data_IF_766258646491
#
_entry.id   IF_766258646491
#
_cell.length_a   1.000
_cell.length_b   1.000
_cell.length_c   1.000
_cell.angle_alpha   90.00
_cell.angle_beta   90.00
_cell.angle_gamma   90.00
#
_symmetry.space_group_name_H-M   'P 1'
#
loop_
_entity.id
_entity.type
_entity.pdbx_description
1 polymer ?
#
# COMPACT_ATOMS: atom_id res chain seq x y z
N UNK A 1 -1.28 20.60 4.05
CA UNK A 1 -0.11 20.33 4.26
C UNK A 1 0.12 21.16 2.81
N UNK A 2 1.45 21.54 2.26
CA UNK A 2 2.13 21.52 1.25
C UNK A 2 2.92 20.83 0.71
N UNK A 3 3.20 20.06 -0.83
CA UNK A 3 3.88 18.82 -1.09
C UNK A 3 4.99 19.99 -1.47
N UNK A 4 6.38 19.16 -1.11
CA UNK A 4 7.20 19.73 -1.94
C UNK A 4 7.73 19.68 -3.07
N UNK A 5 8.03 20.84 -4.01
CA UNK A 5 8.17 21.24 -5.18
C UNK A 5 9.59 20.15 -5.76
N UNK A 6 10.54 20.24 -4.91
CA UNK A 6 11.17 19.26 -5.44
C UNK A 6 11.58 18.00 -4.96
N UNK A 7 11.29 17.14 -5.74
CA UNK A 7 11.41 15.34 -5.10
C UNK A 7 12.38 14.85 -5.86
N UNK A 8 12.95 14.31 -5.27
CA UNK A 8 14.38 13.40 -6.41
C UNK A 8 13.19 12.44 -6.84
N UNK A 9 13.75 12.01 -8.29
CA UNK A 9 13.39 11.02 -9.30
C UNK A 9 13.00 9.52 -8.33
N UNK A 10 11.81 9.44 -8.59
CA UNK A 10 10.98 7.59 -8.27
C UNK A 10 10.17 8.03 -6.81
N UNK A 11 10.05 9.18 -6.52
CA UNK A 11 9.50 9.93 -5.60
C UNK A 11 7.63 9.29 -5.62
N UNK A 12 6.72 8.95 -4.60
CA UNK A 12 5.70 9.08 -5.54
C UNK A 12 5.10 9.44 -4.08
N UNK A 13 3.97 10.73 -3.88
CA UNK A 13 3.45 11.56 -3.05
C UNK A 13 2.20 11.47 -3.11
N UNK A 14 1.56 10.83 -2.48
CA UNK A 14 -0.07 10.73 -2.33
C UNK A 14 -0.76 11.70 -1.06
N UNK A 15 -1.52 12.43 -1.00
CA UNK A 15 -1.53 12.85 0.28
C UNK A 15 -3.53 13.01 0.19
N UNK A 16 -4.53 12.10 1.09
CA UNK A 16 -5.44 12.45 0.91
C UNK A 16 -6.36 14.01 1.54
N UNK A 17 -7.39 14.38 0.65
CA UNK A 17 -7.08 16.03 1.71
C UNK A 17 -7.79 16.18 2.97
N UNK A 18 -8.40 14.80 3.69
CA UNK A 18 -8.74 14.97 4.82
C UNK A 18 -7.68 14.35 5.67
N UNK A 19 -6.11 14.20 5.31
CA UNK A 19 -5.11 14.05 6.14
C UNK A 19 -5.09 12.29 6.52
N UNK A 20 -6.07 11.15 6.45
CA UNK A 20 -5.97 10.32 6.48
C UNK A 20 -5.79 9.07 5.62
N UNK A 21 -5.60 7.94 5.44
CA UNK A 21 -5.27 7.01 4.65
C UNK A 21 -6.49 6.19 4.23
N UNK A 22 -6.96 6.06 3.55
CA UNK A 22 -8.40 5.25 3.52
C UNK A 22 -8.49 3.79 2.75
N UNK A 23 -9.33 3.32 1.76
CA UNK A 23 -9.27 2.23 1.05
C UNK A 23 -9.17 2.82 -0.52
N UNK A 24 -9.22 3.78 -0.68
CA UNK A 24 -8.94 4.19 -2.21
C UNK A 24 -7.51 4.36 -1.92
N UNK A 25 -7.19 5.09 -0.88
CA UNK A 25 -5.55 5.24 -1.06
C UNK A 25 -4.51 3.85 -0.81
N UNK A 26 -4.89 3.34 0.21
CA UNK A 26 -4.68 1.98 -0.05
C UNK A 26 -4.33 1.04 -1.46
N UNK A 27 -6.06 1.28 -1.88
CA UNK A 27 -5.44 0.50 -3.18
C UNK A 27 -4.51 1.26 -4.20
N UNK A 28 -4.34 2.67 -4.43
CA UNK A 28 -3.40 3.33 -5.04
C UNK A 28 -2.23 2.80 -4.92
N UNK A 29 -1.64 3.05 -3.15
CA UNK A 29 -0.21 2.44 -2.64
C UNK A 29 0.08 1.14 -3.56
N UNK A 30 -1.14 0.39 -2.93
CA UNK A 30 -0.84 -1.19 -3.72
C UNK A 30 -0.24 -1.25 -5.05
N UNK A 31 -1.43 -0.54 -5.82
CA UNK A 31 -0.91 -0.24 -7.30
C UNK A 31 0.25 0.47 -8.22
N UNK A 32 0.91 1.24 -7.26
CA UNK A 32 1.75 2.35 -7.82
C UNK A 32 3.39 2.10 -6.85
N UNK A 33 2.98 1.66 -5.53
CA UNK A 33 4.00 1.12 -4.53
C UNK A 33 4.14 -0.37 -4.50
N UNK A 34 3.09 -1.05 -3.85
CA UNK A 34 3.82 -2.49 -3.73
C UNK A 34 4.45 -3.42 -5.23
N UNK A 35 2.92 -3.06 -6.13
CA UNK A 35 3.00 -4.03 -7.29
C UNK A 35 4.33 -3.98 -8.07
N UNK A 36 4.72 -2.25 -7.90
CA UNK A 36 5.53 -1.68 -8.88
C UNK A 36 6.87 -1.70 -8.43
N UNK A 37 7.25 -2.49 -7.03
CA UNK A 37 8.59 -2.35 -6.46
C UNK A 37 9.83 -3.05 -7.36
N UNK A 38 10.59 -2.95 -7.15
CA UNK A 38 11.84 -4.34 -8.04
C UNK A 38 11.41 -5.69 -7.42
N UNK A 39 11.21 -6.59 -8.07
CA UNK A 39 10.33 -7.78 -7.92
C UNK A 39 9.05 -8.07 -8.10
N UNK A 40 8.24 -6.77 -7.82
CA UNK A 40 7.17 -7.06 -7.95
C UNK A 40 5.99 -7.36 -8.93
N UNK A 41 6.68 -7.27 -10.40
CA UNK A 41 6.40 -8.31 -11.26
C UNK A 41 5.93 -9.77 -11.31
N UNK A 42 6.44 -10.39 -9.99
CA UNK A 42 6.49 -11.44 -9.60
C UNK A 42 5.19 -11.74 -9.04
N UNK A 43 4.27 -11.05 -8.47
CA UNK A 43 3.06 -10.83 -7.71
C UNK A 43 2.18 -12.00 -8.42
N UNK A 44 2.40 -11.26 -9.98
CA UNK A 44 1.28 -11.96 -11.11
C UNK A 44 1.51 -13.97 -10.73
N UNK A 45 2.51 -13.96 -10.62
CA UNK A 45 2.98 -15.53 -10.57
C UNK A 45 3.03 -16.11 -9.20
N UNK A 46 3.25 -15.61 -8.16
CA UNK A 46 3.16 -16.32 -7.19
C UNK A 46 2.55 -15.57 -5.94
N UNK A 47 2.46 -15.95 -4.32
CA UNK A 47 1.48 -15.30 -3.41
C UNK A 47 2.80 -14.52 -2.44
N UNK A 48 2.83 -13.64 -2.04
CA UNK A 48 3.45 -13.15 -1.27
C UNK A 48 2.84 -12.64 -0.03
N UNK A 49 3.81 -12.71 0.58
CA UNK A 49 3.27 -12.21 2.37
C UNK A 49 3.59 -10.75 2.68
N UNK A 50 2.87 -9.72 3.10
CA UNK A 50 3.16 -8.37 3.25
C UNK A 50 2.99 -8.48 4.95
N UNK A 51 4.04 -7.74 5.35
CA UNK A 51 3.72 -7.40 6.63
C UNK A 51 3.66 -5.94 6.81
N UNK A 52 2.77 -5.51 7.93
CA UNK A 52 2.41 -4.22 7.85
C UNK A 52 2.14 -4.03 9.82
N UNK A 53 2.40 -2.73 10.19
CA UNK A 53 2.30 -2.35 11.40
C UNK A 53 0.61 -2.20 11.55
N UNK A 54 0.72 -1.90 12.91
CA UNK A 54 -0.80 -2.23 13.78
C UNK A 54 -1.98 -0.80 13.59
N UNK A 55 -1.29 0.17 12.39
CA UNK A 55 -2.26 0.86 12.15
C UNK A 55 -3.44 0.69 11.90
N UNK A 56 -4.76 0.87 12.37
CA UNK A 56 -6.42 0.96 12.33
C UNK A 56 -6.45 0.61 10.57
N UNK A 57 -6.22 1.75 10.18
CA UNK A 57 -6.63 1.52 8.40
C UNK A 57 -5.63 0.00 7.69
N UNK A 58 -4.98 -0.60 7.80
CA UNK A 58 -4.38 -1.82 7.46
C UNK A 58 -4.87 -2.96 8.18
N UNK A 59 -6.09 -2.59 9.12
CA UNK A 59 -6.79 -3.89 9.89
C UNK A 59 -8.18 -4.55 8.87
N UNK A 60 -8.72 -3.02 7.93
CA UNK A 60 -10.13 -3.31 7.82
C UNK A 60 -10.03 -4.14 6.46
N UNK A 61 -11.31 -4.98 6.58
CA UNK A 61 -11.46 -5.98 5.92
C UNK A 61 -11.50 -5.98 4.20
N UNK A 62 -11.57 -4.47 4.07
CA UNK A 62 -11.66 -4.50 2.88
C UNK A 62 -10.02 -4.24 2.78
N UNK A 63 -9.13 -3.67 3.06
CA UNK A 63 -7.51 -3.72 2.59
C UNK A 63 -7.49 -5.15 2.63
N UNK A 64 -7.55 -5.77 3.54
CA UNK A 64 -7.72 -7.64 3.20
C UNK A 64 -7.70 -7.96 2.11
N UNK A 65 -8.84 -7.86 1.28
CA UNK A 65 -9.98 -8.37 0.06
C UNK A 65 -8.68 -7.42 -0.89
N UNK A 66 -7.86 -6.00 -0.85
CA UNK A 66 -7.57 -5.48 -1.64
C UNK A 66 -6.21 -6.56 -2.01
N UNK A 67 -5.42 -6.21 -0.60
CA UNK A 67 -4.36 -7.34 -0.64
C UNK A 67 -4.34 -8.84 -1.23
N UNK A 68 -5.41 -9.58 -1.10
CA UNK A 68 -5.66 -10.80 -1.56
C UNK A 68 -6.03 -10.63 -2.82
N UNK A 69 -6.97 -9.65 -3.39
CA UNK A 69 -7.19 -9.52 -4.85
C UNK A 69 -5.67 -9.16 -5.89
N UNK A 70 -4.41 -8.94 -5.23
CA UNK A 70 -3.21 -8.23 -5.36
C UNK A 70 -2.04 -9.71 -5.32
N UNK A 71 -2.72 -11.02 -4.98
CA UNK A 71 -1.77 -11.88 -4.77
C UNK A 71 -0.87 -11.82 -3.77
N UNK A 72 -1.68 -11.12 -2.53
CA UNK A 72 -0.94 -11.06 -1.19
C UNK A 72 -1.26 -11.28 0.20
N UNK A 73 -1.00 -12.10 0.57
CA UNK A 73 -1.70 -11.93 1.98
C UNK A 73 -0.99 -11.00 3.24
N UNK A 74 -1.88 -10.47 3.58
CA UNK A 74 -1.05 -9.52 5.46
C UNK A 74 -1.21 -10.48 6.14
N UNK A 75 0.03 -9.77 6.74
CA UNK A 75 0.35 -9.84 8.74
C UNK A 75 0.63 -9.02 9.09
N UNK A 76 -0.16 -8.78 10.37
CA UNK A 76 -0.09 -7.27 11.14
C UNK A 76 0.75 -7.47 12.20
N UNK A 77 1.45 -6.61 12.32
CA UNK A 77 2.04 -6.71 13.80
C UNK A 77 1.56 -5.82 15.06
N UNK A 78 1.37 -6.91 15.91
CA UNK A 78 0.57 -6.45 17.41
C UNK A 78 1.40 -5.32 17.76
N UNK A 79 0.82 -5.06 18.64
CA UNK A 79 1.14 -3.72 19.30
C UNK A 79 1.38 -3.98 20.85
#
# INVERSE_FOLDING_TARGET
KQIPKNLPSGIIVLMHPKEWMDESEMKTWFDKVWRKRPGGNRINKQRFLLVMDSFEGHKTDAIKKIAFDKNTDLAIIPN
#
